data_IF_903404399310
#
_entry.id   IF_903404399310
#
_cell.length_a   1.000
_cell.length_b   1.000
_cell.length_c   1.000
_cell.angle_alpha   90.00
_cell.angle_beta   90.00
_cell.angle_gamma   90.00
#
_symmetry.space_group_name_H-M   'P 1'
#
loop_
_entity.id
_entity.type
_entity.pdbx_description
1 polymer ?
#
# COMPACT_ATOMS: atom_id res chain seq x y z
N UNK A 1 59.06 -13.33 4.84
CA UNK A 1 57.86 -12.65 4.25
C UNK A 1 56.64 -13.03 5.22
N UNK A 2 55.84 -12.01 5.33
CA UNK A 2 54.53 -12.08 6.32
C UNK A 2 53.49 -12.40 5.30
N UNK A 3 53.02 -13.20 4.86
CA UNK A 3 51.44 -13.29 4.25
C UNK A 3 50.36 -12.72 4.78
N UNK A 4 49.91 -11.38 4.84
CA UNK A 4 48.56 -10.65 5.05
C UNK A 4 47.66 -11.43 4.17
N UNK A 5 46.45 -11.97 5.04
CA UNK A 5 45.40 -12.69 4.87
C UNK A 5 44.09 -11.38 4.44
N UNK A 6 44.03 -10.94 3.30
CA UNK A 6 42.98 -10.20 3.42
C UNK A 6 41.31 -11.21 3.41
N UNK A 7 40.73 -10.73 4.44
CA UNK A 7 39.30 -11.67 4.59
C UNK A 7 38.57 -10.84 3.84
N UNK A 8 37.97 -11.30 2.68
CA UNK A 8 36.81 -10.19 1.60
C UNK A 8 35.60 -10.72 2.69
N UNK A 9 35.00 -9.84 3.75
CA UNK A 9 33.90 -9.79 3.53
C UNK A 9 32.62 -9.67 2.62
N UNK A 10 31.81 -10.57 2.02
CA UNK A 10 30.78 -10.65 1.59
C UNK A 10 29.55 -9.86 2.41
N UNK A 11 29.49 -8.69 2.21
CA UNK A 11 28.47 -7.91 3.05
C UNK A 11 26.86 -8.61 1.87
N UNK A 12 26.32 -9.76 2.47
CA UNK A 12 25.18 -10.49 1.48
C UNK A 12 24.55 -9.15 1.97
N UNK A 13 23.32 -9.17 1.05
CA UNK A 13 22.25 -8.20 1.09
C UNK A 13 21.58 -9.01 1.96
N UNK A 14 21.20 -7.88 3.03
CA UNK A 14 20.28 -9.13 4.17
C UNK A 14 18.55 -8.31 3.25
N UNK A 15 18.06 -9.38 2.57
CA UNK A 15 16.45 -9.75 2.31
C UNK A 15 15.70 -9.27 3.14
N UNK A 16 15.44 -7.89 3.35
CA UNK A 16 13.72 -7.70 4.23
C UNK A 16 12.87 -8.92 4.03
N UNK A 17 12.94 -9.89 4.90
CA UNK A 17 11.64 -10.50 5.30
C UNK A 17 10.51 -10.29 5.55
N UNK A 18 9.76 -10.09 3.97
CA UNK A 18 8.18 -9.38 4.25
C UNK A 18 7.58 -10.48 6.04
N UNK A 19 7.18 -9.49 6.28
CA UNK A 19 6.66 -9.49 7.81
C UNK A 19 5.01 -9.36 7.91
N UNK A 20 4.15 -9.90 8.74
CA UNK A 20 3.29 -10.00 9.00
C UNK A 20 3.29 -9.93 10.59
N UNK A 21 2.85 -8.32 11.30
CA UNK A 21 3.22 -7.87 12.98
C UNK A 21 2.34 -8.68 13.15
N UNK A 22 2.20 -8.56 14.98
CA UNK A 22 1.10 -9.31 15.62
C UNK A 22 0.53 -8.29 15.91
N UNK A 23 0.45 -7.01 15.91
CA UNK A 23 -0.25 -6.25 16.11
C UNK A 23 -0.43 -5.04 15.38
N UNK A 24 -1.18 -3.99 14.83
CA UNK A 24 -1.40 -2.81 14.59
C UNK A 24 -0.41 -1.91 14.46
N UNK A 25 -0.44 -1.61 15.93
CA UNK A 25 0.59 -0.66 16.21
C UNK A 25 2.06 -1.36 16.11
N UNK A 26 2.47 -2.21 15.63
CA UNK A 26 4.20 -3.03 15.64
C UNK A 26 4.21 -2.31 14.17
N UNK A 27 3.63 -2.10 13.04
CA UNK A 27 3.89 -2.13 11.77
C UNK A 27 5.43 -1.45 11.97
N UNK A 28 5.30 -1.29 10.70
CA UNK A 28 7.01 -0.54 9.99
C UNK A 28 7.04 -0.24 8.38
N UNK A 29 6.08 0.98 8.62
CA UNK A 29 5.95 1.09 7.00
C UNK A 29 6.99 1.47 6.30
N UNK A 30 7.28 1.19 4.73
CA UNK A 30 8.19 2.32 4.15
C UNK A 30 8.18 3.91 4.54
N UNK A 31 9.18 4.49 4.49
CA UNK A 31 9.01 6.33 4.82
C UNK A 31 9.06 6.75 3.34
N UNK A 32 8.53 7.95 3.60
CA UNK A 32 8.73 9.11 2.69
C UNK A 32 10.31 9.22 2.02
N UNK A 33 10.76 9.09 1.18
CA UNK A 33 12.09 9.26 0.48
C UNK A 33 12.85 8.02 0.25
N UNK A 34 12.63 7.01 0.77
CA UNK A 34 12.54 5.48 0.90
C UNK A 34 12.23 4.78 -0.79
N UNK A 35 13.45 4.07 -1.17
CA UNK A 35 12.44 3.43 -2.46
C UNK A 35 11.73 2.43 -1.99
N UNK A 36 10.66 2.27 -2.97
CA UNK A 36 8.94 1.77 -2.46
C UNK A 36 9.26 -0.05 -2.79
N UNK A 37 9.24 -0.56 -2.21
CA UNK A 37 9.45 -2.49 -2.54
C UNK A 37 9.00 -2.47 -3.77
N UNK A 38 9.38 -3.26 -4.57
CA UNK A 38 8.81 -4.43 -5.56
C UNK A 38 7.11 -5.06 -5.15
N UNK A 39 6.62 -5.45 -5.64
CA UNK A 39 5.53 -5.99 -5.23
C UNK A 39 4.21 -6.53 -6.20
N UNK A 40 3.58 -7.58 -6.05
CA UNK A 40 2.66 -8.44 -6.14
C UNK A 40 1.37 -8.32 -5.75
N UNK A 41 0.49 -8.30 -6.87
CA UNK A 41 -1.22 -8.06 -6.50
C UNK A 41 -1.82 -8.53 -7.41
N UNK A 42 -2.96 -9.16 -7.62
CA UNK A 42 -3.98 -9.64 -8.22
C UNK A 42 -5.39 -8.96 -8.96
N UNK A 43 -5.28 -8.68 -10.28
CA UNK A 43 -6.05 -7.82 -10.92
C UNK A 43 -7.93 -8.09 -10.54
N UNK A 44 -8.70 -7.58 -11.10
CA UNK A 44 -10.41 -7.87 -10.98
C UNK A 44 -10.41 -9.62 -11.63
N UNK A 45 -9.27 -9.43 -13.07
CA UNK A 45 -9.60 -10.82 -13.67
C UNK A 45 -8.97 -11.85 -13.32
N UNK A 46 -8.57 -11.79 -12.53
CA UNK A 46 -7.60 -12.65 -11.52
C UNK A 46 -6.04 -12.97 -11.95
N UNK A 47 -6.01 -12.14 -12.87
CA UNK A 47 -4.39 -12.38 -13.52
C UNK A 47 -3.18 -11.44 -12.44
N UNK A 48 -2.12 -11.96 -12.33
CA UNK A 48 -0.92 -11.85 -11.74
C UNK A 48 -0.52 -10.19 -11.81
N UNK A 49 -0.73 -9.28 -11.27
CA UNK A 49 0.16 -8.42 -11.82
C UNK A 49 1.99 -8.05 -11.06
N UNK A 50 2.78 -7.78 -11.36
CA UNK A 50 4.18 -7.50 -10.81
C UNK A 50 4.71 -6.30 -10.76
N UNK A 51 4.25 -5.46 -9.98
CA UNK A 51 4.83 -3.63 -9.54
C UNK A 51 6.28 -3.88 -9.80
N UNK A 52 6.92 -3.11 -9.89
CA UNK A 52 8.16 -2.75 -10.21
C UNK A 52 8.53 -1.37 -9.91
N UNK A 53 8.63 -0.42 -8.86
CA UNK A 53 8.35 0.46 -8.85
C UNK A 53 8.85 2.06 -9.61
N UNK A 54 10.20 1.57 -10.01
CA UNK A 54 11.25 2.36 -10.66
C UNK A 54 10.79 1.96 -12.01
N UNK A 55 9.91 1.35 -12.96
CA UNK A 55 9.24 1.17 -13.83
C UNK A 55 7.78 1.59 -13.83
N UNK A 56 7.14 2.75 -13.59
CA UNK A 56 6.49 3.39 -13.27
C UNK A 56 6.41 4.58 -14.19
N UNK A 57 5.26 4.39 -15.36
CA UNK A 57 5.14 5.34 -15.76
C UNK A 57 4.58 6.81 -15.63
N UNK A 58 3.78 6.72 -14.68
CA UNK A 58 3.09 7.48 -14.06
C UNK A 58 2.64 7.79 -12.33
N UNK A 59 3.21 8.50 -11.73
CA UNK A 59 2.95 8.57 -10.33
C UNK A 59 1.92 7.93 -10.04
N UNK A 60 1.68 6.85 -8.81
CA UNK A 60 0.69 6.05 -8.23
C UNK A 60 0.36 6.87 -6.55
N UNK A 61 -0.97 6.34 -6.52
CA UNK A 61 -1.97 6.99 -4.91
C UNK A 61 -1.80 5.41 -5.30
N UNK A 62 -1.33 4.78 -4.13
CA UNK A 62 -1.69 3.31 -3.81
C UNK A 62 -2.28 3.21 -2.07
N UNK A 63 -3.68 2.99 -2.24
CA UNK A 63 -4.42 2.78 -0.79
C UNK A 63 -4.66 1.48 -0.58
N UNK A 64 -4.23 1.46 1.02
CA UNK A 64 -4.45 -0.18 1.21
C UNK A 64 -5.71 0.21 2.36
N UNK A 65 -6.40 -1.16 2.27
CA UNK A 65 -8.15 -0.70 2.72
C UNK A 65 -7.86 -2.53 3.33
N UNK A 66 -9.39 -2.24 4.00
CA UNK A 66 -8.94 -3.94 4.79
C UNK A 66 -10.47 -4.91 4.43
N UNK A 67 -10.85 -4.27 3.41
CA UNK A 67 -11.66 -5.11 2.30
C UNK A 67 -12.95 -4.63 2.22
N UNK A 68 -13.43 -4.57 1.26
CA UNK A 68 -14.97 -4.45 0.93
C UNK A 68 -15.98 -4.42 2.17
N UNK A 69 -16.03 -5.49 3.31
CA UNK A 69 -17.09 -6.08 4.44
C UNK A 69 -16.62 -4.23 5.36
N UNK A 70 -15.74 -4.02 5.52
CA UNK A 70 -15.33 -2.65 5.81
C UNK A 70 -16.05 -1.65 6.09
N UNK A 71 -17.29 -0.77 6.74
CA UNK A 71 -18.05 0.29 6.78
C UNK A 71 -16.90 1.66 6.65
N UNK A 72 -15.94 1.59 7.74
CA UNK A 72 -14.94 2.36 7.61
C UNK A 72 -13.84 2.68 6.08
N UNK A 73 -13.63 1.80 5.68
CA UNK A 73 -13.19 1.67 4.62
C UNK A 73 -14.44 1.80 3.07
N UNK A 74 -15.37 1.68 3.10
CA UNK A 74 -16.27 2.03 2.39
C UNK A 74 -16.57 3.65 2.12
N UNK A 75 -16.34 4.30 3.06
CA UNK A 75 -16.66 5.58 3.75
C UNK A 75 -15.88 5.86 3.64
N UNK A 76 -14.31 5.76 3.40
CA UNK A 76 -12.91 6.52 3.18
C UNK A 76 -12.87 6.27 1.21
N UNK A 77 -13.17 5.36 0.88
CA UNK A 77 -13.48 4.97 -0.27
C UNK A 77 -14.02 5.98 -1.24
N UNK A 78 -15.66 5.91 -0.42
CA UNK A 78 -16.48 7.24 -1.20
C UNK A 78 -16.11 8.33 -0.80
N UNK A 79 -15.38 8.50 0.18
CA UNK A 79 -15.07 10.21 0.35
C UNK A 79 -13.60 10.54 -0.98
N UNK A 80 -12.65 9.21 -0.91
CA UNK A 80 -11.73 9.07 -1.95
C UNK A 80 -11.44 9.39 -3.58
N UNK A 81 -13.53 8.93 -3.95
CA UNK A 81 -13.48 9.07 -5.20
C UNK A 81 -13.87 10.48 -5.66
N UNK A 82 -14.07 11.02 -4.68
CA UNK A 82 -14.33 12.65 -4.82
C UNK A 82 -13.29 13.28 -5.30
N UNK A 83 -12.23 12.82 -5.05
CA UNK A 83 -10.97 13.41 -5.43
C UNK A 83 -10.29 12.55 -6.51
N UNK A 84 -10.91 11.95 -7.22
CA UNK A 84 -10.04 10.69 -8.21
C UNK A 84 -9.68 11.77 -9.82
N UNK A 85 -11.16 12.50 -10.06
CA UNK A 85 -10.87 13.08 -11.24
C UNK A 85 -9.90 13.80 -11.16
N UNK A 86 -9.74 14.85 -9.97
CA UNK A 86 -8.36 15.98 -9.92
C UNK A 86 -7.09 15.16 -10.21
N UNK A 87 -7.08 14.22 -9.11
CA UNK A 87 -5.64 13.22 -9.03
C UNK A 87 -5.69 12.40 -10.28
N UNK A 88 -6.29 12.37 -11.20
CA UNK A 88 -6.12 11.85 -12.74
C UNK A 88 -5.54 13.03 -13.45
N UNK A 89 -6.71 14.06 -13.74
CA UNK A 89 -5.84 15.29 -13.98
C UNK A 89 -4.54 15.71 -13.76
N UNK A 90 -4.08 15.50 -12.45
CA UNK A 90 -2.78 15.96 -12.10
C UNK A 90 -1.47 14.93 -12.58
N UNK A 91 -2.36 13.51 -13.44
CA UNK A 91 -1.48 12.54 -13.83
C UNK A 91 -1.24 11.62 -13.20
N UNK A 92 -2.06 11.08 -12.03
CA UNK A 92 -1.89 9.91 -11.03
C UNK A 92 -2.51 8.84 -11.49
N UNK A 93 -2.36 7.55 -11.52
CA UNK A 93 -3.25 6.42 -11.08
C UNK A 93 -3.12 6.13 -10.00
N UNK A 94 -4.67 5.98 -9.59
CA UNK A 94 -5.22 5.93 -8.53
C UNK A 94 -5.18 4.65 -8.08
N UNK A 95 -4.90 3.34 -7.04
CA UNK A 95 -4.62 2.06 -6.70
C UNK A 95 -5.73 1.89 -5.53
N UNK A 96 -6.56 0.85 -5.27
CA UNK A 96 -7.09 0.49 -4.00
C UNK A 96 -6.44 -0.98 -4.26
N UNK A 97 -6.13 -1.43 -2.62
CA UNK A 97 -5.37 -2.99 -2.65
C UNK A 97 -5.64 -3.56 -1.46
N UNK A 98 -6.60 -4.80 -1.20
CA UNK A 98 -6.95 -5.17 -0.33
C UNK A 98 -6.74 -6.71 -0.49
N UNK A 99 -7.16 -7.11 1.19
CA UNK A 99 -6.92 -8.69 0.94
C UNK A 99 -8.03 -9.43 0.64
N UNK A 100 -9.29 -8.77 0.38
CA UNK A 100 -10.06 -9.90 -0.30
C UNK A 100 -9.72 -10.37 -2.35
N UNK A 101 -9.96 -11.73 -2.14
CA UNK A 101 -10.10 -12.25 -3.34
C UNK A 101 -10.64 -11.74 -4.40
N UNK A 102 -9.88 -11.54 -5.78
CA UNK A 102 -10.48 -10.81 -6.57
C UNK A 102 -12.15 -11.39 -7.15
N UNK A 103 -12.60 -12.13 -6.73
CA UNK A 103 -14.32 -12.35 -7.20
C UNK A 103 -14.97 -11.82 -6.05
N UNK A 104 -14.42 -10.95 -5.10
CA UNK A 104 -15.04 -10.08 -4.41
C UNK A 104 -14.76 -8.35 -4.87
N UNK A 105 -14.26 -8.05 -5.92
CA UNK A 105 -13.66 -6.61 -6.17
C UNK A 105 -14.68 -6.77 -7.48
N UNK A 106 -15.42 -7.78 -7.92
CA UNK A 106 -16.03 -8.00 -9.54
C UNK A 106 -16.64 -6.66 -9.25
N UNK A 107 -17.25 -6.30 -8.51
CA UNK A 107 -18.18 -5.06 -8.57
C UNK A 107 -17.66 -3.54 -9.37
N UNK A 108 -16.53 -3.38 -9.14
CA UNK A 108 -15.59 -2.70 -9.84
C UNK A 108 -15.48 -3.16 -11.68
N UNK A 109 -15.61 -3.73 -11.96
CA UNK A 109 -15.50 -4.54 -13.16
C UNK A 109 -15.90 -3.79 -14.65
N UNK A 110 -17.31 -3.15 -14.24
CA UNK A 110 -18.17 -2.73 -15.07
C UNK A 110 -17.96 -1.10 -15.01
N UNK A 111 -17.43 -0.91 -13.89
CA UNK A 111 -16.99 0.68 -13.83
C UNK A 111 -16.45 1.59 -14.18
N UNK A 112 -16.39 2.70 -15.35
CA UNK A 112 -15.72 3.89 -15.73
C UNK A 112 -15.22 4.58 -14.44
N UNK A 113 -14.73 3.83 -13.58
CA UNK A 113 -13.67 4.49 -12.90
C UNK A 113 -12.44 4.77 -13.27
N UNK A 114 -11.93 6.06 -12.34
CA UNK A 114 -10.60 6.24 -12.96
C UNK A 114 -9.49 5.44 -11.92
N UNK A 115 -10.02 5.01 -10.74
CA UNK A 115 -9.29 4.20 -10.28
C UNK A 115 -9.27 2.86 -10.66
N UNK A 116 -8.28 2.07 -10.47
CA UNK A 116 -7.89 -0.06 -10.03
C UNK A 116 -7.91 -0.21 -9.28
N UNK A 117 -8.79 -1.49 -8.78
CA UNK A 117 -8.66 -2.34 -7.87
C UNK A 117 -7.79 -3.56 -7.77
N UNK A 118 -6.95 -4.00 -7.20
CA UNK A 118 -6.38 -5.10 -6.39
C UNK A 118 -6.55 -5.79 -5.30
N UNK A 119 -6.84 -7.40 -5.55
CA UNK A 119 -6.45 -8.00 -4.76
C UNK A 119 -4.97 -8.74 -4.18
N UNK A 120 -4.84 -8.66 -2.98
CA UNK A 120 -3.09 -8.85 -2.35
C UNK A 120 -3.62 -9.81 -1.00
N UNK A 121 -4.04 -11.23 -1.94
CA UNK A 121 -4.72 -12.24 -0.71
C UNK A 121 -4.09 -12.52 0.12
N UNK A 122 -2.69 -13.46 -0.11
CA UNK A 122 -1.51 -13.61 0.27
C UNK A 122 -0.98 -12.75 1.23
N UNK A 123 -1.68 -11.15 1.01
CA UNK A 123 -0.71 -10.13 2.12
C UNK A 123 0.66 -9.99 1.07
N UNK A 124 0.95 -10.48 0.26
CA UNK A 124 2.34 -9.59 -0.49
C UNK A 124 2.58 -8.12 -0.47
N UNK A 125 1.78 -7.91 -1.15
CA UNK A 125 2.08 -6.16 -1.25
C UNK A 125 2.17 -5.31 0.02
N UNK A 126 0.70 -5.58 1.17
CA UNK A 126 0.94 -4.98 2.27
C UNK A 126 2.43 -5.78 3.59
N UNK A 127 2.53 -6.98 3.20
CA UNK A 127 3.70 -7.60 3.90
C UNK A 127 4.79 -6.23 3.29
N UNK A 128 5.04 -6.44 1.75
CA UNK A 128 6.12 -5.59 1.64
C UNK A 128 6.61 -3.54 1.86
N UNK A 129 5.17 -3.57 1.92
CA UNK A 129 5.32 -2.21 2.58
C UNK A 129 5.37 -2.16 3.82
N UNK A 130 5.25 -2.91 4.78
CA UNK A 130 5.84 -3.44 6.32
C UNK A 130 4.27 -3.07 7.05
N UNK A 131 3.18 -3.21 6.66
CA UNK A 131 1.88 -2.85 6.82
C UNK A 131 1.13 -4.32 7.15
N UNK A 132 1.17 -4.92 7.10
CA UNK A 132 0.63 -6.74 7.43
C UNK A 132 0.40 -6.55 9.22
N UNK A 133 -0.53 -7.01 9.42
CA UNK A 133 -0.53 -7.24 10.75
C UNK A 133 -1.71 -8.52 10.99
N UNK A 134 -1.50 -9.23 11.71
CA UNK A 134 -2.34 -10.76 12.32
C UNK A 134 -3.54 -9.66 13.36
N UNK A 135 -4.62 -10.65 13.10
CA UNK A 135 -5.26 -10.47 14.23
C UNK A 135 -5.07 -11.31 15.27
N UNK A 136 -5.72 -11.26 16.55
CA UNK A 136 -5.71 -12.07 17.78
C UNK A 136 -7.02 -12.87 17.32
N UNK A 137 -7.11 -14.09 18.21
CA UNK A 137 -7.74 -15.18 17.82
C UNK A 137 -9.40 -14.69 18.33
N UNK A 138 -9.30 -13.70 19.43
CA UNK A 138 -10.81 -13.15 20.15
C UNK A 138 -11.53 -12.20 18.76
N UNK A 139 -10.68 -11.53 17.92
CA UNK A 139 -10.63 -10.33 17.33
C UNK A 139 -11.31 -11.17 16.10
N UNK A 140 -10.42 -12.07 15.76
CA UNK A 140 -11.28 -12.67 14.64
C UNK A 140 -12.19 -13.89 14.46
N UNK A 141 -12.65 -14.25 15.68
CA UNK A 141 -13.66 -15.04 15.98
C UNK A 141 -14.86 -14.17 15.71
N UNK A 142 -14.70 -12.66 16.50
CA UNK A 142 -15.79 -11.93 17.11
C UNK A 142 -16.07 -11.24 15.24
N UNK A 143 -15.03 -11.01 14.35
CA UNK A 143 -15.71 -10.91 12.66
C UNK A 143 -16.04 -12.26 12.24
N UNK A 144 -15.61 -13.33 12.31
CA UNK A 144 -16.60 -14.34 11.89
C UNK A 144 -17.99 -14.30 12.34
N UNK A 145 -18.33 -14.24 14.13
CA UNK A 145 -19.76 -13.75 14.40
C UNK A 145 -20.40 -12.94 13.86
N UNK A 146 -19.75 -11.71 13.02
CA UNK A 146 -20.22 -11.21 12.51
C UNK A 146 -20.36 -11.27 10.64
N UNK A 147 -20.01 -11.97 10.40
CA UNK A 147 -20.12 -12.81 9.02
C UNK A 147 -19.23 -12.19 8.22
N UNK A 148 -17.71 -11.98 8.65
CA UNK A 148 -16.76 -11.42 8.02
C UNK A 148 -15.34 -12.25 8.10
N UNK A 149 -16.00 -13.57 7.87
CA UNK A 149 -14.99 -14.45 7.75
C UNK A 149 -13.63 -14.20 6.93
N UNK A 150 -12.43 -13.75 7.54
CA UNK A 150 -11.09 -12.65 6.74
C UNK A 150 -10.75 -14.21 5.75
N UNK A 151 -10.12 -15.33 6.27
CA UNK A 151 -9.79 -16.77 5.65
C UNK A 151 -10.73 -17.27 4.39
N UNK A 152 -11.49 -16.90 4.36
CA UNK A 152 -12.91 -16.89 3.46
C UNK A 152 -12.61 -16.14 2.38
N UNK A 153 -12.48 -14.89 2.83
CA UNK A 153 -12.39 -13.73 1.89
C UNK A 153 -11.49 -13.64 1.14
N UNK A 154 -10.27 -13.93 1.44
CA UNK A 154 -8.84 -13.98 1.22
C UNK A 154 -8.67 -15.08 0.48
N UNK A 155 -9.14 -16.38 1.03
CA UNK A 155 -8.56 -17.35 0.48
C UNK A 155 -7.50 -18.18 1.08
N UNK A 156 -7.01 -17.40 2.17
CA UNK A 156 -5.80 -17.77 2.83
C UNK A 156 -6.01 -18.05 4.40
N UNK A 157 -5.23 -18.58 5.16
CA UNK A 157 -5.40 -18.94 6.81
C UNK A 157 -4.73 -18.03 7.20
N UNK A 158 -4.17 -16.81 7.11
CA UNK A 158 -3.24 -15.94 7.58
C UNK A 158 -3.61 -14.97 8.74
N UNK A 159 -4.74 -14.58 8.59
CA UNK A 159 -6.01 -14.06 9.44
C UNK A 159 -5.59 -12.56 10.17
N UNK A 160 -4.69 -11.99 8.72
CA UNK A 160 -3.93 -10.72 8.65
C UNK A 160 -4.70 -9.80 7.91
N UNK A 161 -4.61 -7.98 8.09
CA UNK A 161 -5.42 -7.53 7.86
C UNK A 161 -4.01 -5.99 7.40
N UNK A 162 -4.13 -5.63 6.24
CA UNK A 162 -2.77 -4.09 6.15
C UNK A 162 -3.69 -3.13 7.30
N UNK A 163 -2.66 -2.46 7.87
CA UNK A 163 -3.22 -1.30 8.54
C UNK A 163 -3.43 -0.32 7.10
N UNK A 164 -4.64 0.12 7.38
CA UNK A 164 -5.22 1.52 6.58
C UNK A 164 -3.90 2.19 6.31
N UNK A 165 -3.75 2.62 4.95
CA UNK A 165 -2.51 3.32 4.86
C UNK A 165 -2.70 3.89 2.96
N UNK A 166 -2.09 4.74 2.81
CA UNK A 166 -2.03 5.49 1.44
C UNK A 166 -0.72 6.01 1.21
N UNK A 167 -0.36 5.83 0.14
CA UNK A 167 1.44 6.15 -0.33
C UNK A 167 0.95 7.00 -1.44
N UNK A 168 2.03 7.80 -2.08
CA UNK A 168 1.91 8.69 -3.21
C UNK A 168 3.68 7.99 -3.37
N UNK A 169 3.61 7.26 -4.48
CA UNK A 169 4.88 6.33 -5.24
C UNK A 169 5.37 7.46 -6.77
N UNK A 170 6.45 7.91 -6.41
CA UNK A 170 6.82 9.02 -7.65
C UNK A 170 7.51 7.69 -8.99
N UNK A 171 7.49 8.25 -10.49
CA UNK A 171 8.14 7.94 -11.17
C UNK A 171 9.56 7.45 -11.07
N UNK A 172 9.90 8.22 -9.89
CA UNK A 172 11.33 7.79 -9.92
C UNK A 172 11.40 6.19 -8.26
N UNK A 173 10.30 6.12 -8.36
CA UNK A 173 10.29 4.37 -7.74
C UNK A 173 10.17 4.39 -6.06
N UNK A 174 10.34 6.03 -5.49
CA UNK A 174 9.93 6.58 -4.45
C UNK A 174 8.95 7.19 -3.51
N UNK A 175 8.85 6.47 -2.33
CA UNK A 175 7.06 7.14 -1.63
C UNK A 175 7.81 8.75 -1.62
N UNK A 176 7.00 9.44 -1.80
CA UNK A 176 6.88 10.67 -1.89
C UNK A 176 6.13 11.64 -0.55
N UNK A 177 5.07 10.14 -0.25
CA UNK A 177 4.19 10.37 0.72
C UNK A 177 3.57 9.37 1.39
N UNK A 178 3.73 9.68 2.66
CA UNK A 178 2.94 8.21 3.60
C UNK A 178 2.04 8.53 4.74
N UNK A 179 1.29 8.22 4.61
CA UNK A 179 0.15 8.01 5.67
C UNK A 179 -0.41 6.39 6.26
N UNK A 180 -0.22 6.51 7.52
CA UNK A 180 -0.68 5.00 7.48
C UNK A 180 -0.85 5.30 9.15
N UNK A 181 -2.36 4.49 9.65
CA UNK A 181 -3.01 4.70 11.03
C UNK A 181 -2.88 3.12 11.30
N UNK A 182 -2.90 2.62 13.25
CA UNK A 182 -2.83 1.49 13.65
C UNK A 182 -4.38 1.72 13.78
N UNK A 183 -5.30 2.69 14.36
CA UNK A 183 -6.69 2.90 14.40
C UNK A 183 -7.26 2.84 13.33
N UNK A 184 -7.84 1.99 12.99
CA UNK A 184 -8.57 1.56 11.45
C UNK A 184 -9.95 2.36 11.28
N UNK A 185 -9.84 3.31 12.53
CA UNK A 185 -11.34 3.94 11.97
C UNK A 185 -10.68 5.68 12.03
N UNK A 186 -9.86 5.82 11.89
CA UNK A 186 -8.77 7.05 11.50
C UNK A 186 -8.67 7.18 9.83
N UNK A 187 -8.60 7.78 9.23
CA UNK A 187 -8.75 7.78 8.02
C UNK A 187 -7.61 8.87 7.47
N UNK A 188 -7.26 9.41 6.34
CA UNK A 188 -6.49 10.41 5.50
C UNK A 188 -7.84 10.94 5.19
N UNK A 189 -7.62 12.05 5.31
CA UNK A 189 -8.76 13.34 4.99
C UNK A 189 -8.43 13.17 2.89
N UNK A 190 -9.32 13.72 2.27
CA UNK A 190 -8.92 14.00 0.93
C UNK A 190 -8.69 15.03 0.68
N UNK A 191 -8.85 16.02 1.16
CA UNK A 191 -7.94 17.59 1.45
C UNK A 191 -6.27 17.29 1.48
N UNK A 192 -6.48 16.05 2.35
CA UNK A 192 -4.67 16.04 2.92
C UNK A 192 -4.03 15.54 1.91
N UNK A 193 -4.73 14.75 1.31
CA UNK A 193 -4.51 13.61 -0.19
C UNK A 193 -3.67 14.45 -1.23
N UNK A 194 -5.10 15.54 -1.36
CA UNK A 194 -4.93 16.52 -2.64
C UNK A 194 -3.76 17.77 -2.73
N UNK A 195 -3.24 17.86 -1.36
CA UNK A 195 -2.42 18.85 -0.74
C UNK A 195 -1.01 18.43 -1.38
N UNK A 196 -0.81 17.24 -0.51
CA UNK A 196 -0.05 15.93 -1.05
C UNK A 196 0.50 15.61 -2.46
N UNK A 197 -0.32 15.43 -3.36
CA UNK A 197 -0.50 14.93 -4.86
C UNK A 197 0.08 16.45 -5.48
N UNK A 198 -0.80 17.45 -4.94
CA UNK A 198 -0.28 19.05 -5.58
C UNK A 198 1.10 19.02 -5.57
N UNK A 199 1.25 19.37 -3.97
CA UNK A 199 3.06 19.31 -3.50
C UNK A 199 4.04 18.43 -4.06
N UNK A 200 3.57 17.52 -4.80
CA UNK A 200 4.57 16.16 -5.50
C UNK A 200 4.26 16.60 -6.92
N UNK A 201 3.56 17.53 -7.67
CA UNK A 201 3.22 17.80 -8.87
C UNK A 201 4.42 19.09 -9.00
N UNK A 202 3.94 19.84 -8.23
CA UNK A 202 5.02 21.23 -8.03
C UNK A 202 6.24 21.18 -7.91
N UNK A 203 6.61 20.15 -7.71
CA UNK A 203 7.83 19.90 -7.17
C UNK A 203 8.29 20.46 -5.88
N UNK A 204 7.29 20.70 -5.15
CA UNK A 204 7.50 21.60 -3.67
C UNK A 204 8.43 20.65 -2.67
N UNK A 205 8.22 19.65 -2.81
CA UNK A 205 9.23 18.48 -2.31
C UNK A 205 10.83 17.95 -2.33
N UNK A 206 11.34 18.93 -3.86
CA UNK A 206 12.19 19.19 -4.24
C UNK A 206 12.93 20.25 -3.40
N UNK A 207 12.35 21.59 -3.01
CA UNK A 207 12.44 22.96 -3.06
C UNK A 207 13.64 23.55 -2.36
N UNK A 208 13.99 22.50 -1.08
CA UNK A 208 15.43 22.82 -0.28
C UNK A 208 16.90 21.87 -1.27
N UNK A 209 16.15 21.19 -1.77
CA UNK A 209 17.84 20.60 -2.82
C UNK A 209 18.19 21.85 -3.97
N UNK A 210 16.59 22.62 -4.54
CA UNK A 210 17.72 23.41 -5.56
C UNK A 210 18.16 24.84 -4.66
N UNK A 211 17.72 24.92 -3.91
CA UNK A 211 18.17 25.97 -3.11
C UNK A 211 20.09 25.60 -2.70
N UNK A 212 20.56 24.37 -2.40
CA UNK A 212 22.07 24.02 -2.57
C UNK A 212 22.81 24.09 -3.38
N UNK A 213 22.60 24.16 -5.07
CA UNK A 213 23.12 24.31 -5.86
C UNK A 213 23.55 25.80 -6.27
N UNK A 214 23.18 26.58 -6.06
CA UNK A 214 22.81 28.21 -6.29
C UNK A 214 24.75 28.68 -5.12
#
# INVERSE_FOLDING_TARGET
MRSVLFAVFLLLPTLSVAEIFDAPEQVRPVLPGMQAPAFRVVDVDGETVEVDPVSLEKPVILTFYRGGWCPYCNMHLAELRTTETELNEMGFDVWFVSPDKPELLSAGKDSEFGYRLFSDPGMNAAQAFGIAFRLDDETFERYVGFGNDLNQRSGDDHQALPAPATFIIGTDGKVQFGYVNPDYSVRLAPEVLLAAARAYVDGAHKRMQRNRGG
#
